data_IF_987916245944
#
_entry.id   IF_987916245944
#
_cell.length_a   1.000
_cell.length_b   1.000
_cell.length_c   1.000
_cell.angle_alpha   90.00
_cell.angle_beta   90.00
_cell.angle_gamma   90.00
#
_symmetry.space_group_name_H-M   'P 1'
#
loop_
_entity.id
_entity.type
_entity.pdbx_description
1 polymer ?
#
# COMPACT_ATOMS: atom_id res chain seq x y z
N UNK A 1 -17.16 -6.01 -1.30
CA UNK A 1 -16.33 -5.21 -0.10
C UNK A 1 -16.71 -3.74 -0.58
N UNK A 2 -16.91 -3.14 0.62
CA UNK A 2 -16.94 -1.50 0.70
C UNK A 2 -15.22 -0.98 0.84
N UNK A 3 -15.47 -0.67 -0.10
CA UNK A 3 -14.26 0.64 -0.75
C UNK A 3 -14.68 1.88 -0.88
N UNK A 4 -14.28 3.42 -0.17
CA UNK A 4 -14.99 4.65 -0.46
C UNK A 4 -15.02 4.32 -1.97
N UNK A 5 -15.42 5.43 -2.14
CA UNK A 5 -15.26 6.10 -4.12
C UNK A 5 -14.29 6.70 -4.17
N UNK A 6 -13.67 7.48 -3.10
CA UNK A 6 -12.53 8.32 -3.39
C UNK A 6 -11.03 7.63 -3.58
N UNK A 7 -11.25 6.50 -2.30
CA UNK A 7 -10.39 5.32 -3.08
C UNK A 7 -10.27 4.55 -4.48
N UNK A 8 -11.71 4.31 -4.63
CA UNK A 8 -11.88 4.00 -5.89
C UNK A 8 -11.13 4.43 -7.22
N UNK A 9 -11.60 5.60 -6.96
CA UNK A 9 -10.94 6.83 -8.13
C UNK A 9 -9.74 7.19 -8.33
N UNK A 10 -8.84 6.96 -6.76
CA UNK A 10 -7.47 6.89 -6.82
C UNK A 10 -6.64 5.70 -7.43
N UNK A 11 -7.22 4.48 -7.03
CA UNK A 11 -6.50 3.57 -7.49
C UNK A 11 -6.84 3.38 -9.23
N UNK A 12 -8.06 4.27 -9.81
CA UNK A 12 -8.50 3.94 -11.02
C UNK A 12 -7.41 5.46 -11.63
N UNK A 13 -6.97 6.43 -11.02
CA UNK A 13 -6.25 7.12 -11.80
C UNK A 13 -4.62 6.71 -11.37
N UNK A 14 -4.19 6.33 -10.71
CA UNK A 14 -2.98 5.73 -9.98
C UNK A 14 -2.59 4.63 -11.13
N UNK A 15 -3.52 4.20 -11.80
CA UNK A 15 -2.96 2.62 -12.69
C UNK A 15 -3.46 2.95 -14.17
N UNK A 16 -3.59 4.95 -14.50
CA UNK A 16 -3.65 5.33 -15.49
C UNK A 16 -4.81 4.25 -16.81
N UNK A 17 -6.00 3.84 -15.99
CA UNK A 17 -7.24 3.77 -16.40
C UNK A 17 -6.59 2.10 -16.53
N UNK A 18 -5.43 1.47 -16.56
CA UNK A 18 -5.65 0.31 -16.92
C UNK A 18 -5.33 -1.01 -16.14
N UNK A 19 -5.58 -2.30 -16.42
CA UNK A 19 -5.27 -3.23 -15.97
C UNK A 19 -4.14 -3.17 -15.36
N UNK A 20 -3.78 -3.39 -14.10
CA UNK A 20 -2.06 -3.57 -13.31
C UNK A 20 -2.02 -4.75 -13.58
N UNK A 21 -2.35 -6.10 -13.92
CA UNK A 21 -1.04 -7.24 -14.81
C UNK A 21 -1.21 -7.48 -15.99
N UNK A 22 -2.46 -6.37 -16.90
CA UNK A 22 -2.60 -6.85 -18.41
C UNK A 22 -1.88 -5.89 -19.17
N UNK A 23 -2.03 -4.47 -18.31
CA UNK A 23 -1.83 -3.14 -18.88
C UNK A 23 -3.20 -2.61 -19.93
N UNK A 24 -4.47 -3.32 -20.49
CA UNK A 24 -5.65 -3.29 -20.83
C UNK A 24 -6.23 -1.79 -20.37
N UNK A 25 -6.58 -1.19 -21.09
CA UNK A 25 -7.64 -0.35 -20.78
C UNK A 25 -8.87 -0.51 -20.43
N UNK A 26 -9.38 -0.18 -18.99
CA UNK A 26 -10.48 -0.70 -18.36
C UNK A 26 -11.25 0.80 -18.00
N UNK A 27 -13.18 0.46 -18.59
CA UNK A 27 -13.38 1.71 -18.33
C UNK A 27 -14.35 1.70 -16.90
N UNK A 28 -14.10 2.74 -15.80
CA UNK A 28 -14.81 2.53 -14.76
C UNK A 28 -16.20 1.60 -14.45
N UNK A 29 -17.14 1.40 -15.46
CA UNK A 29 -17.74 0.67 -15.16
C UNK A 29 -17.56 -1.44 -15.25
N UNK A 30 -16.05 -0.86 -15.86
CA UNK A 30 -15.68 -2.65 -15.76
C UNK A 30 -14.73 -3.05 -14.92
N UNK A 31 -13.85 -2.00 -14.08
CA UNK A 31 -12.93 -2.64 -13.02
C UNK A 31 -13.08 -3.43 -11.88
N UNK A 32 -12.33 -4.26 -11.44
CA UNK A 32 -12.68 -4.73 -10.32
C UNK A 32 -11.25 -4.14 -9.62
N UNK A 33 -11.44 -4.12 -7.81
CA UNK A 33 -10.14 -4.14 -7.09
C UNK A 33 -9.79 -5.23 -6.54
N UNK A 34 -8.33 -5.83 -6.50
CA UNK A 34 -8.17 -6.94 -6.27
C UNK A 34 -6.90 -6.26 -5.44
N UNK A 35 -7.08 -7.56 -4.00
CA UNK A 35 -6.11 -7.60 -3.15
C UNK A 35 -4.93 -8.25 -3.68
N UNK A 36 -4.09 -7.40 -3.77
CA UNK A 36 -2.44 -7.69 -4.20
C UNK A 36 -1.80 -8.89 -3.32
N UNK A 37 -1.72 -8.62 -2.33
CA UNK A 37 -1.84 -9.87 -1.05
C UNK A 37 -2.85 -10.14 -0.80
N UNK A 38 -3.60 -11.44 -1.28
CA UNK A 38 -4.97 -12.21 -1.67
C UNK A 38 -5.50 -11.29 0.48
N UNK A 39 -6.71 -11.37 0.82
CA UNK A 39 -7.09 -11.23 1.95
C UNK A 39 -7.21 -12.88 2.38
N UNK A 40 -7.50 -13.76 1.51
CA UNK A 40 -7.41 -15.09 2.64
C UNK A 40 -6.06 -15.46 3.06
N UNK A 41 -4.77 -14.63 2.82
CA UNK A 41 -3.50 -15.03 3.30
C UNK A 41 -3.05 -13.35 3.79
N UNK A 42 -4.15 -12.90 4.83
CA UNK A 42 -3.69 -11.63 5.36
C UNK A 42 -3.58 -10.41 4.89
N UNK A 43 -4.27 -10.08 3.57
CA UNK A 43 -3.86 -8.53 2.97
C UNK A 43 -5.13 -7.88 3.54
N UNK A 44 -4.67 -6.97 3.51
CA UNK A 44 -5.95 -5.71 3.85
C UNK A 44 -6.34 -4.92 2.84
N UNK A 45 -7.06 -3.73 3.79
CA UNK A 45 -8.20 -3.06 2.26
C UNK A 45 -7.36 -1.80 1.93
N UNK A 46 -5.82 -1.76 2.85
CA UNK A 46 -5.08 -0.06 2.42
C UNK A 46 -5.01 -0.40 1.02
N UNK A 47 -5.01 1.17 0.33
CA UNK A 47 -4.87 1.09 -1.03
C UNK A 47 -3.75 1.04 -1.71
N UNK A 48 -2.20 0.77 -0.85
CA UNK A 48 -1.48 0.13 -1.56
C UNK A 48 -1.25 -1.63 -1.56
N UNK A 49 -2.08 -1.77 -1.02
CA UNK A 49 -2.73 -3.30 -1.06
C UNK A 49 -3.92 -3.54 -2.08
N UNK A 50 -4.15 -2.93 -2.72
CA UNK A 50 -5.18 -2.81 -3.69
C UNK A 50 -4.88 -2.81 -5.62
N UNK A 51 -5.00 -2.78 -5.95
CA UNK A 51 -4.96 -2.57 -7.30
C UNK A 51 -6.04 -3.05 -8.87
N UNK A 52 -5.81 -1.97 -9.56
CA UNK A 52 -6.95 -2.09 -10.28
C UNK A 52 -6.71 -2.81 -11.73
N UNK A 53 -7.81 -4.11 -11.60
CA UNK A 53 -7.81 -5.30 -12.60
C UNK A 53 -8.69 -5.85 -13.47
N UNK A 54 -8.54 -6.02 -14.40
CA UNK A 54 -9.93 -6.43 -15.16
C UNK A 54 -10.35 -8.11 -14.91
N UNK A 55 -11.88 -8.28 -14.80
CA UNK A 55 -11.86 -10.15 -14.23
C UNK A 55 -11.51 -11.01 -14.59
N UNK A 56 -10.82 -11.43 -16.30
CA UNK A 56 -10.03 -11.97 -16.65
C UNK A 56 -8.79 -12.47 -15.36
N UNK A 57 -7.83 -11.15 -15.40
CA UNK A 57 -6.86 -11.41 -14.70
C UNK A 57 -6.78 -11.60 -13.29
N UNK A 58 -8.22 -11.38 -12.70
CA UNK A 58 -8.47 -10.94 -11.16
C UNK A 58 -8.63 -12.43 -10.82
N UNK A 59 -9.90 -13.04 -12.09
CA UNK A 59 -9.78 -14.24 -11.58
C UNK A 59 -8.36 -14.98 -12.03
N UNK A 60 -7.85 -15.16 -12.83
CA UNK A 60 -6.56 -15.98 -12.81
C UNK A 60 -6.12 -15.74 -11.79
N UNK A 61 -5.66 -14.63 -11.07
CA UNK A 61 -4.65 -14.62 -10.01
C UNK A 61 -5.02 -15.20 -8.91
N UNK A 62 -7.01 -14.93 -8.70
CA UNK A 62 -6.98 -15.95 -7.38
C UNK A 62 -6.50 -15.58 -6.16
N UNK A 63 -6.09 -16.40 -5.28
CA UNK A 63 -5.27 -16.64 -4.03
C UNK A 63 -4.16 -16.79 -4.08
N UNK A 64 -3.59 -16.40 -4.76
CA UNK A 64 -2.00 -16.23 -5.02
C UNK A 64 -1.38 -15.10 -4.70
N UNK A 65 -0.04 -15.06 -3.85
CA UNK A 65 0.70 -14.06 -3.70
C UNK A 65 1.95 -14.06 -5.06
N UNK A 66 1.88 -12.76 -5.66
CA UNK A 66 2.94 -13.03 -5.92
C UNK A 66 4.27 -12.88 -6.07
N UNK A 67 4.81 -13.28 -6.88
CA UNK A 67 7.01 -13.50 -6.09
C UNK A 67 7.32 -12.18 -6.02
N UNK A 68 6.87 -10.84 -6.17
CA UNK A 68 7.36 -9.69 -6.29
C UNK A 68 6.64 -8.54 -4.90
N UNK A 69 5.85 -9.42 -3.93
CA UNK A 69 4.78 -8.65 -3.56
C UNK A 69 5.22 -7.60 -2.93
N UNK A 70 6.60 -7.93 -1.76
CA UNK A 70 7.54 -6.65 -1.07
C UNK A 70 7.40 -5.74 -1.66
N UNK A 71 8.34 -5.39 -2.64
CA UNK A 71 9.23 -4.19 -3.78
C UNK A 71 8.22 -3.19 -4.05
N UNK A 72 7.03 -4.43 -4.56
CA UNK A 72 5.31 -3.96 -5.23
C UNK A 72 4.64 -3.18 -4.02
N UNK A 73 4.30 -4.03 -3.04
CA UNK A 73 3.69 -3.06 -1.66
C UNK A 73 4.61 -1.71 -1.22
N UNK A 74 5.85 -2.30 -1.12
CA UNK A 74 6.58 -0.83 -0.89
C UNK A 74 6.60 0.22 -1.64
N UNK A 75 6.57 0.36 -3.07
CA UNK A 75 6.13 1.25 -3.89
C UNK A 75 4.92 1.28 -4.03
N UNK A 76 3.90 0.91 -3.50
CA UNK A 76 2.58 1.28 -3.85
C UNK A 76 2.56 2.10 -2.71
N UNK A 77 2.98 2.02 -1.57
CA UNK A 77 2.69 2.55 -0.27
C UNK A 77 3.62 4.01 -0.23
N UNK A 78 4.98 3.83 -0.39
CA UNK A 78 5.55 5.24 -0.99
C UNK A 78 4.78 6.11 -1.85
N UNK A 79 3.96 5.51 -2.94
CA UNK A 79 3.53 6.02 -4.01
C UNK A 79 2.14 7.16 -3.42
N UNK A 80 1.21 6.03 -2.63
CA UNK A 80 0.21 6.38 -1.85
C UNK A 80 0.53 7.72 -0.29
N UNK A 81 1.73 7.41 0.00
CA UNK A 81 2.25 8.34 1.00
C UNK A 81 2.38 9.50 0.45
N UNK A 82 3.19 9.86 -0.60
CA UNK A 82 3.81 10.96 -1.38
C UNK A 82 2.03 11.65 -2.21
N UNK A 83 1.00 10.68 -2.46
CA UNK A 83 -0.57 11.41 -3.39
C UNK A 83 -1.38 12.21 -1.65
N UNK A 84 -0.84 11.82 -0.30
CA UNK A 84 -1.55 11.90 0.17
C UNK A 84 -2.59 11.01 1.09
N UNK A 85 -2.68 9.80 0.47
CA UNK A 85 -3.65 8.46 0.53
C UNK A 85 -3.28 7.84 1.65
N UNK A 86 -2.23 8.06 2.40
CA UNK A 86 -1.60 7.64 3.33
C UNK A 86 -1.70 8.49 4.46
N UNK A 87 -2.67 8.40 5.86
CA UNK A 87 -2.23 10.08 6.70
C UNK A 87 -1.64 9.50 7.69
N UNK A 88 -1.08 10.61 8.15
CA UNK A 88 0.03 11.11 9.29
C UNK A 88 -0.28 12.11 10.05
N UNK A 89 -1.20 12.59 10.11
CA UNK A 89 -1.74 14.00 10.86
C UNK A 89 -1.64 13.53 12.65
N UNK A 90 -1.43 12.38 13.48
CA UNK A 90 -1.02 12.41 14.67
C UNK A 90 -0.04 11.74 14.92
N UNK A 91 1.04 12.46 14.31
CA UNK A 91 2.25 12.06 14.57
C UNK A 91 3.20 13.29 15.09
N UNK A 92 4.00 13.38 16.07
CA UNK A 92 4.73 14.54 16.44
C UNK A 92 6.24 14.51 15.34
N UNK A 93 6.40 13.93 14.26
CA UNK A 93 7.46 13.42 13.63
C UNK A 93 7.45 13.91 12.51
N UNK A 94 8.49 15.27 12.20
CA UNK A 94 8.09 16.43 10.88
C UNK A 94 8.07 15.39 9.73
N UNK A 95 7.50 15.59 8.65
CA UNK A 95 7.19 15.39 7.28
C UNK A 95 8.60 15.07 6.67
N UNK A 96 9.61 15.32 6.68
CA UNK A 96 10.70 15.32 6.00
C UNK A 96 11.33 14.50 6.41
N UNK A 97 11.18 13.82 7.80
CA UNK A 97 11.71 12.76 8.22
C UNK A 97 11.02 11.43 7.89
N UNK A 98 9.57 11.54 7.77
CA UNK A 98 8.88 10.42 7.17
C UNK A 98 9.25 10.26 5.92
N UNK A 99 9.53 11.55 5.10
CA UNK A 99 9.58 10.82 3.78
C UNK A 99 11.22 10.51 3.70
N UNK A 100 12.13 10.49 4.01
CA UNK A 100 13.16 10.27 3.94
C UNK A 100 13.01 8.58 4.46
N UNK A 101 12.48 8.65 5.67
CA UNK A 101 12.14 7.12 6.30
C UNK A 101 11.39 6.02 5.03
N UNK A 102 10.58 6.22 4.94
CA UNK A 102 9.81 6.21 3.86
C UNK A 102 10.37 5.57 2.53
N UNK A 103 11.29 6.73 1.71
CA UNK A 103 12.14 5.93 0.64
C UNK A 103 13.03 5.13 1.21
N UNK A 104 13.59 4.29 2.05
CA UNK A 104 14.76 3.39 2.53
C UNK A 104 13.84 2.32 3.11
N UNK A 105 12.66 2.15 3.04
CA UNK A 105 11.65 0.80 3.44
C UNK A 105 12.47 -0.20 3.05
N UNK A 106 13.20 -1.20 3.91
CA UNK A 106 13.45 -2.50 3.05
C UNK A 106 12.98 -3.74 3.73
N UNK A 107 12.00 -3.49 4.39
CA UNK A 107 11.09 -4.96 5.08
C UNK A 107 9.65 -4.41 5.27
N UNK A 108 8.94 -5.31 4.85
CA UNK A 108 7.68 -5.23 5.67
C UNK A 108 7.21 -6.90 6.31
N UNK A 109 6.21 -6.53 6.76
CA UNK A 109 5.69 -7.86 8.09
C UNK A 109 3.81 -7.31 7.96
N UNK A 110 3.40 -8.64 8.34
CA UNK A 110 1.59 -8.49 8.67
C UNK A 110 2.08 -8.93 10.06
N UNK A 111 1.23 -8.02 11.10
CA UNK A 111 1.21 -7.82 12.60
C UNK A 111 -0.04 -7.60 12.55
N UNK A 112 -1.31 -8.24 12.40
CA UNK A 112 -2.72 -8.46 12.35
C UNK A 112 -3.11 -7.42 13.80
N UNK A 113 -3.56 -6.15 13.35
CA UNK A 113 -4.29 -5.86 12.22
C UNK A 113 -3.58 -5.03 11.38
N UNK A 114 -2.12 -4.43 11.43
CA UNK A 114 -1.06 -4.16 11.11
C UNK A 114 -0.28 -4.67 9.81
N UNK A 115 -0.21 -3.90 8.58
CA UNK A 115 0.76 -3.54 7.82
C UNK A 115 1.64 -3.08 8.48
N UNK A 116 3.09 -3.96 8.48
CA UNK A 116 4.09 -2.87 8.90
C UNK A 116 5.16 -2.34 7.97
N UNK A 117 5.68 -1.30 7.72
CA UNK A 117 6.26 -1.13 7.28
C UNK A 117 8.29 -0.67 7.79
N UNK A 118 9.39 -1.33 7.21
CA UNK A 118 10.48 -0.93 8.37
C UNK A 118 11.76 0.02 7.42
N UNK A 119 12.01 0.80 8.07
CA UNK A 119 13.20 1.16 7.44
C UNK A 119 14.15 0.73 8.54
N UNK A 120 15.74 1.72 8.26
CA UNK A 120 16.66 1.47 9.18
C UNK A 120 16.50 1.78 11.21
N UNK A 121 15.40 3.27 10.79
CA UNK A 121 15.45 3.97 12.12
C UNK A 121 13.48 4.11 12.30
N UNK A 122 13.07 3.57 12.10
CA UNK A 122 11.85 3.49 12.13
C UNK A 122 10.73 2.39 11.56
N UNK A 123 9.91 1.84 12.08
CA UNK A 123 8.63 1.06 11.87
C UNK A 123 7.42 1.74 11.57
N UNK A 124 6.64 1.73 10.80
CA UNK A 124 5.35 2.32 10.33
C UNK A 124 4.03 1.45 10.90
N UNK A 125 3.42 1.62 11.41
CA UNK A 125 2.24 0.39 11.73
C UNK A 125 0.91 1.23 10.96
N UNK A 126 0.53 0.57 9.90
CA UNK A 126 -0.41 1.26 8.62
C UNK A 126 -1.70 0.35 9.02
N UNK A 127 -2.70 1.10 9.06
CA UNK A 127 -4.41 0.30 9.57
C UNK A 127 -5.14 1.61 8.97
N UNK A 128 -6.53 1.33 8.26
CA UNK A 128 -7.00 2.47 7.13
C UNK A 128 -6.56 3.72 6.92
N UNK A 129 -5.84 3.05 6.30
CA UNK A 129 -4.93 4.30 5.07
C UNK A 129 -3.97 5.35 5.74
N UNK A 130 -3.69 4.87 7.45
CA UNK A 130 -3.36 5.70 7.88
C UNK A 130 -2.11 5.41 9.23
N UNK A 131 -1.32 6.08 9.12
CA UNK A 131 -0.01 5.58 10.03
C UNK A 131 -0.58 5.87 11.32
N UNK A 132 -0.88 4.67 11.94
CA UNK A 132 -1.31 4.77 13.61
C UNK A 132 -0.28 4.73 14.40
N UNK A 133 0.88 4.29 13.96
CA UNK A 133 2.13 4.41 14.93
C UNK A 133 3.18 4.07 14.64
N UNK A 134 4.15 4.69 15.06
CA UNK A 134 5.78 4.88 14.63
C UNK A 134 6.43 4.38 15.87
N UNK A 135 7.30 3.32 15.83
CA UNK A 135 8.31 2.70 16.80
C UNK A 135 9.52 3.10 16.14
N UNK A 136 10.68 3.89 16.85
CA UNK A 136 12.12 4.47 16.64
C UNK A 136 12.52 3.01 16.97
N UNK A 137 13.25 2.62 15.70
CA UNK A 137 14.70 1.11 16.23
C UNK A 137 15.88 1.36 16.83
N UNK A 138 16.53 3.28 16.81
CA UNK A 138 17.82 3.26 16.99
C UNK A 138 17.76 4.85 17.36
N UNK A 139 18.77 5.54 17.11
CA UNK A 139 19.67 6.95 16.87
C UNK A 139 19.93 7.33 15.52
N UNK A 140 18.85 8.65 14.72
CA UNK A 140 20.17 8.91 13.95
C UNK A 140 21.60 9.71 13.98
N UNK A 141 21.83 9.40 15.51
CA UNK A 141 23.07 9.94 15.77
C UNK A 141 23.87 9.11 16.51
N UNK A 142 24.04 7.71 16.76
CA UNK A 142 24.99 7.09 17.35
C UNK A 142 26.32 6.49 16.44
N UNK A 143 26.17 7.31 15.58
CA UNK A 143 28.05 6.90 14.74
C UNK A 143 28.29 8.09 14.93
#
# INVERSE_FOLDING_TARGET
MNIPNSEKIYIYERENKRCFYCGKNLKYRQITLDHYIPKSKGGTKEVFNLVLSCRKCNKLKGNRIPRDYEKRIISLFQQAFGDGMIKSEKLIIPREDLEEQILYIDRIEYIEPNFVFQSKYMRFYIKNNTIERIILLGRKYED
#
